data_IF_651783682184
#
_entry.id   IF_651783682184
#
_cell.length_a   1.000
_cell.length_b   1.000
_cell.length_c   1.000
_cell.angle_alpha   90.00
_cell.angle_beta   90.00
_cell.angle_gamma   90.00
#
_symmetry.space_group_name_H-M   'P 1'
#
loop_
_entity.id
_entity.type
_entity.pdbx_description
1 polymer ?
#
# COMPACT_ATOMS: atom_id res chain seq x y z
N UNK A 1 -5.99 6.65 -3.69
CA UNK A 1 -4.58 7.00 -3.30
C UNK A 1 -5.28 6.45 -1.71
N UNK A 2 -4.93 5.46 -1.03
CA UNK A 2 -4.89 4.94 0.43
C UNK A 2 -3.90 5.39 1.79
N UNK A 3 -2.90 5.83 0.79
CA UNK A 3 -1.57 6.18 1.64
C UNK A 3 -1.30 4.74 1.90
N UNK A 4 -1.44 4.41 3.22
CA UNK A 4 -0.85 3.13 4.14
C UNK A 4 -1.77 2.29 4.52
N UNK A 5 -2.93 2.80 4.08
CA UNK A 5 -4.36 1.88 4.33
C UNK A 5 -4.68 2.18 5.93
N UNK A 6 -4.27 3.08 6.78
CA UNK A 6 -4.96 3.93 7.87
C UNK A 6 -4.62 3.55 9.41
N UNK A 7 -3.84 2.41 9.39
CA UNK A 7 -3.47 1.87 10.46
C UNK A 7 -2.97 0.12 9.79
N UNK A 8 -3.92 -0.52 10.49
CA UNK A 8 -3.48 -2.38 11.30
C UNK A 8 -4.45 -3.01 10.02
N UNK A 9 -4.49 -4.32 10.11
CA UNK A 9 -5.20 -5.26 8.84
C UNK A 9 -6.67 -4.56 9.15
N UNK A 10 -7.39 -4.26 10.00
CA UNK A 10 -8.77 -4.19 10.37
C UNK A 10 -9.26 -2.98 9.61
N UNK A 11 -8.27 -1.70 9.90
CA UNK A 11 -8.12 -1.11 8.95
C UNK A 11 -7.91 -0.89 7.71
N UNK A 12 -6.98 -1.66 7.30
CA UNK A 12 -6.69 -1.84 5.78
C UNK A 12 -8.23 -2.27 4.94
N UNK A 13 -8.80 -3.36 6.18
CA UNK A 13 -9.78 -4.40 5.72
C UNK A 13 -11.07 -3.20 5.18
N UNK A 14 -11.96 -2.00 6.11
CA UNK A 14 -12.40 -1.47 6.23
C UNK A 14 -12.37 -0.28 5.02
N UNK A 15 -10.39 0.25 4.79
CA UNK A 15 -10.26 0.87 3.96
C UNK A 15 -11.05 0.38 2.42
N UNK A 16 -10.63 -0.78 1.77
CA UNK A 16 -11.20 -1.74 1.24
C UNK A 16 -12.35 -1.77 0.71
N UNK A 17 -13.58 -2.27 1.80
CA UNK A 17 -14.88 -2.30 1.36
C UNK A 17 -14.96 -0.81 1.59
N UNK A 18 -14.63 0.51 2.30
CA UNK A 18 -15.23 1.59 2.07
C UNK A 18 -14.79 2.42 0.67
N UNK A 19 -13.74 2.46 0.03
CA UNK A 19 -13.33 2.53 -1.16
C UNK A 19 -14.51 1.70 -2.65
N UNK A 20 -14.83 0.63 -2.04
CA UNK A 20 -15.65 -0.18 -3.20
C UNK A 20 -16.79 0.29 -3.17
N UNK A 21 -17.43 0.19 -1.62
CA UNK A 21 -18.62 0.82 -1.59
C UNK A 21 -18.61 2.29 -2.01
N UNK A 22 -17.58 3.25 -2.10
CA UNK A 22 -17.87 4.73 -2.91
C UNK A 22 -17.65 4.38 -4.58
N UNK A 23 -17.44 3.16 -4.76
CA UNK A 23 -17.52 3.17 -6.33
C UNK A 23 -16.31 3.11 -6.80
N UNK A 24 -15.26 3.26 -6.36
CA UNK A 24 -13.82 3.65 -7.22
C UNK A 24 -13.82 1.89 -7.39
N UNK A 25 -12.77 2.34 -8.20
CA UNK A 25 -12.34 0.67 -9.23
C UNK A 25 -11.26 0.58 -9.27
N UNK A 26 -10.19 1.37 -8.57
CA UNK A 26 -8.46 1.02 -7.63
C UNK A 26 -8.66 1.91 -6.64
N UNK A 27 -7.54 1.24 -6.22
CA UNK A 27 -6.44 2.06 -4.77
C UNK A 27 -5.37 1.77 -5.35
N UNK A 28 -4.70 2.38 -4.64
CA UNK A 28 -3.51 2.16 -4.34
C UNK A 28 -2.48 2.20 -3.06
N UNK A 29 -1.57 1.66 -2.28
CA UNK A 29 -1.07 1.31 -1.44
C UNK A 29 0.33 1.26 -1.04
N UNK A 30 1.12 2.33 0.00
CA UNK A 30 2.18 2.16 -0.18
C UNK A 30 3.09 1.13 0.94
N UNK A 31 4.40 1.78 0.90
CA UNK A 31 5.66 0.73 1.61
C UNK A 31 5.68 1.65 3.26
N UNK A 32 5.34 3.29 2.75
CA UNK A 32 5.85 3.99 3.73
C UNK A 32 5.52 3.35 5.30
N UNK A 33 6.27 4.00 6.52
CA UNK A 33 5.94 4.21 7.58
C UNK A 33 4.71 5.15 7.74
N UNK A 34 3.40 4.74 8.72
CA UNK A 34 2.64 5.53 8.87
C UNK A 34 2.62 7.42 9.01
N UNK A 35 3.61 7.73 9.57
CA UNK A 35 3.75 8.92 9.14
C UNK A 35 4.85 9.11 7.94
N UNK A 36 3.59 9.10 7.00
CA UNK A 36 4.64 9.23 5.68
C UNK A 36 4.43 10.54 5.05
N UNK A 37 5.85 10.60 3.85
CA UNK A 37 5.75 11.81 3.52
C UNK A 37 5.24 11.46 1.95
N UNK A 38 5.40 12.60 1.40
CA UNK A 38 4.94 12.90 -0.16
C UNK A 38 6.16 12.36 -1.22
N UNK A 39 5.64 11.23 -2.11
CA UNK A 39 6.72 10.40 -2.61
C UNK A 39 8.15 10.87 -3.25
N UNK A 40 7.98 12.40 -3.72
CA UNK A 40 9.18 13.07 -4.14
C UNK A 40 9.72 14.31 -3.17
N UNK A 41 9.06 14.30 -1.47
CA UNK A 41 9.99 14.56 -0.75
C UNK A 41 10.91 13.70 -0.09
N UNK A 42 12.42 14.76 0.25
CA UNK A 42 13.82 13.77 1.02
C UNK A 42 12.90 13.03 2.48
N UNK A 43 13.82 12.32 2.79
CA UNK A 43 13.43 11.38 4.05
C UNK A 43 12.46 10.70 4.39
N UNK A 44 11.80 9.80 3.25
CA UNK A 44 10.92 8.77 3.48
C UNK A 44 11.96 7.94 3.94
N UNK A 45 10.82 7.03 4.71
CA UNK A 45 10.99 6.00 5.48
C UNK A 45 9.65 4.66 5.48
N UNK A 46 10.46 3.38 4.51
CA UNK A 46 9.67 2.59 4.34
C UNK A 46 9.79 1.39 5.41
N UNK A 47 8.83 0.74 5.63
CA UNK A 47 8.89 -0.53 5.90
C UNK A 47 9.48 -1.67 5.62
N UNK A 48 9.63 -2.84 6.63
CA UNK A 48 10.15 -4.42 5.63
C UNK A 48 9.05 -4.44 4.69
N UNK A 49 9.45 -5.57 3.80
CA UNK A 49 8.84 -6.13 2.61
C UNK A 49 7.71 -6.93 3.20
N UNK A 50 8.07 -7.84 4.48
CA UNK A 50 7.04 -8.82 5.07
C UNK A 50 5.76 -7.90 4.89
N UNK A 51 6.12 -6.77 6.23
CA UNK A 51 4.92 -5.72 6.61
C UNK A 51 4.24 -5.43 5.51
N UNK A 52 5.28 -4.68 4.03
CA UNK A 52 4.32 -4.52 2.90
C UNK A 52 3.25 -5.80 2.47
N UNK A 53 3.72 -6.82 2.48
CA UNK A 53 3.04 -7.99 2.01
C UNK A 53 1.67 -8.04 2.78
N UNK A 54 1.95 -8.68 4.07
CA UNK A 54 1.45 -8.47 5.17
C UNK A 54 -0.02 -7.18 4.57
N UNK A 55 0.24 -6.06 4.89
CA UNK A 55 -0.64 -4.65 4.52
C UNK A 55 -1.62 -5.04 3.09
N UNK A 56 -1.07 -6.08 2.14
CA UNK A 56 -1.54 -6.05 0.87
C UNK A 56 -2.22 -7.33 0.65
N UNK A 57 -2.08 -8.48 1.61
CA UNK A 57 -2.73 -9.71 1.85
C UNK A 57 -4.07 -8.75 2.88
N UNK A 58 -3.91 -8.39 3.57
CA UNK A 58 -5.29 -7.31 4.40
C UNK A 58 -6.44 -6.75 3.66
N UNK A 59 -5.07 -6.22 2.37
CA UNK A 59 -6.26 -5.54 1.52
C UNK A 59 -7.24 -6.41 0.41
N UNK A 60 -6.18 -7.34 -0.06
CA UNK A 60 -7.22 -8.89 -0.79
C UNK A 60 -8.13 -8.87 -0.37
N UNK A 61 -7.84 -9.78 0.80
CA UNK A 61 -9.10 -10.52 1.73
C UNK A 61 -9.87 -9.67 1.79
N UNK A 62 -10.07 -8.51 2.01
CA UNK A 62 -10.74 -7.71 2.22
C UNK A 62 -11.98 -7.11 1.36
N UNK A 63 -11.22 -7.40 -0.26
CA UNK A 63 -11.67 -7.50 -1.62
C UNK A 63 -13.32 -7.99 -1.53
N UNK A 64 -14.45 -7.29 -1.74
CA UNK A 64 -15.50 -8.10 -2.43
C UNK A 64 -15.38 -8.49 -3.82
N UNK A 65 -15.29 -7.47 -4.92
CA UNK A 65 -15.44 -7.32 -6.04
C UNK A 65 -13.60 -7.71 -6.64
N UNK A 66 -13.94 -8.87 -7.13
CA UNK A 66 -12.32 -9.24 -8.10
C UNK A 66 -12.30 -8.29 -9.05
N UNK A 67 -12.74 -7.50 -9.72
CA UNK A 67 -12.80 -6.21 -10.89
C UNK A 67 -12.05 -5.12 -9.83
N UNK A 68 -11.84 -4.96 -8.51
CA UNK A 68 -11.29 -3.73 -7.79
C UNK A 68 -9.94 -4.18 -7.87
N UNK A 69 -9.31 -2.99 -8.06
CA UNK A 69 -8.17 -3.68 -8.48
C UNK A 69 -6.99 -2.77 -7.20
N UNK A 70 -6.56 -3.44 -6.60
CA UNK A 70 -5.29 -3.14 -5.52
C UNK A 70 -3.78 -3.04 -6.40
N UNK A 71 -3.42 -2.09 -5.98
CA UNK A 71 -1.92 -1.50 -6.30
C UNK A 71 -0.90 -1.51 -5.18
N UNK A 72 0.00 -1.95 -5.48
CA UNK A 72 1.34 -2.55 -4.34
C UNK A 72 2.12 -0.99 -4.97
N UNK A 73 2.16 -0.23 -4.16
CA UNK A 73 3.34 0.79 -4.22
C UNK A 73 4.50 0.36 -3.54
N UNK A 74 5.63 1.08 -4.34
CA UNK A 74 6.76 1.51 -3.28
C UNK A 74 7.58 2.38 -3.70
N UNK A 75 7.96 2.81 -2.52
CA UNK A 75 9.05 4.06 -2.28
C UNK A 75 10.27 3.76 -2.10
N UNK A 76 10.94 2.65 -2.07
CA UNK A 76 11.99 2.20 -1.86
C UNK A 76 12.92 2.62 -3.01
N UNK A 77 12.78 3.10 -4.06
CA UNK A 77 13.76 3.86 -5.04
C UNK A 77 14.60 4.66 -4.24
N UNK A 78 14.29 5.40 -3.39
CA UNK A 78 14.79 6.93 -2.93
C UNK A 78 15.29 6.56 -2.14
N UNK A 79 14.99 5.23 -0.95
CA UNK A 79 15.60 4.63 -0.03
C UNK A 79 16.50 3.36 0.31
N UNK A 80 16.24 2.79 -0.51
CA UNK A 80 17.43 1.71 -1.10
C UNK A 80 17.66 1.04 -2.29
N UNK A 81 17.34 2.30 -3.19
CA UNK A 81 17.63 1.75 -4.54
C UNK A 81 16.76 0.88 -5.35
N UNK A 82 17.22 0.91 -7.33
CA UNK A 82 16.38 0.13 -7.96
C UNK A 82 16.12 -0.80 -8.20
N UNK A 83 17.22 -1.52 -7.13
CA UNK A 83 16.89 -3.25 -7.54
C UNK A 83 16.24 -3.55 -6.28
N UNK A 84 16.72 -3.28 -4.99
CA UNK A 84 15.83 -3.28 -3.63
C UNK A 84 14.06 -3.20 -4.26
N UNK A 85 13.64 -1.89 -4.95
CA UNK A 85 12.51 -1.64 -5.78
C UNK A 85 11.74 -2.67 -6.35
N UNK A 86 12.83 -3.45 -7.08
CA UNK A 86 12.52 -4.43 -8.35
C UNK A 86 12.00 -5.66 -7.04
N UNK A 87 12.61 -6.01 -6.64
CA UNK A 87 12.92 -7.19 -5.46
C UNK A 87 11.22 -6.82 -4.50
N UNK A 88 11.13 -6.01 -4.19
CA UNK A 88 9.80 -5.48 -3.51
C UNK A 88 8.86 -5.82 -4.42
N UNK A 89 8.93 -6.08 -5.71
CA UNK A 89 7.44 -5.61 -6.72
C UNK A 89 7.37 -6.46 -7.46
N UNK A 90 8.11 -8.02 -7.17
CA UNK A 90 7.68 -9.52 -7.46
C UNK A 90 7.68 -10.35 -6.32
#
# INVERSE_FOLDING_TARGET
DIDTGFGGAFNIARTIKAMEKAGAAAVHMEDQVAQKRCGHRPNKAIVSQQEMVDRVKAAVDARNDESFVIMARTDALAVEGMDSAIERAI
#
